data_IF_265180436663
#
_entry.id   IF_265180436663
#
_cell.length_a   1.000
_cell.length_b   1.000
_cell.length_c   1.000
_cell.angle_alpha   90.00
_cell.angle_beta   90.00
_cell.angle_gamma   90.00
#
_symmetry.space_group_name_H-M   'P 1'
#
loop_
_entity.id
_entity.type
_entity.pdbx_description
1 polymer ?
#
# COMPACT_ATOMS: atom_id res chain seq x y z
N UNK A 1 -2.19 12.82 -16.12
CA UNK A 1 -1.77 12.19 -15.39
C UNK A 1 -1.81 11.33 -14.48
N UNK A 2 -2.62 11.88 -13.38
CA UNK A 2 -3.75 11.05 -12.50
C UNK A 2 -4.34 9.38 -12.96
N UNK A 3 -5.17 10.31 -13.67
CA UNK A 3 -5.95 9.09 -14.21
C UNK A 3 -5.12 7.64 -14.86
N UNK A 4 -4.35 7.79 -15.32
CA UNK A 4 -3.24 6.46 -16.17
C UNK A 4 -2.86 6.22 -14.91
N UNK A 5 -2.28 6.39 -13.63
CA UNK A 5 -1.82 5.78 -12.78
C UNK A 5 -3.29 4.97 -11.71
N UNK A 6 -4.24 5.60 -11.98
CA UNK A 6 -5.29 4.75 -11.36
C UNK A 6 -6.06 3.36 -12.41
N UNK A 7 -6.07 4.00 -13.75
CA UNK A 7 -5.95 3.02 -14.86
C UNK A 7 -5.24 1.54 -14.72
N UNK A 8 -3.70 1.91 -13.94
CA UNK A 8 -2.49 0.81 -14.10
C UNK A 8 -2.96 0.46 -12.91
N UNK A 9 -3.17 0.83 -11.55
CA UNK A 9 -3.39 0.24 -10.29
C UNK A 9 -5.02 -0.84 -10.95
N UNK A 10 -5.89 -0.08 -11.02
CA UNK A 10 -6.94 -1.34 -11.56
C UNK A 10 -6.39 -2.49 -12.23
N UNK A 11 -5.64 -2.19 -12.92
CA UNK A 11 -5.16 -3.45 -14.56
C UNK A 11 -4.79 -4.26 -13.48
N UNK A 12 -3.66 -3.71 -11.82
CA UNK A 12 -2.34 -4.69 -11.66
C UNK A 12 -3.54 -5.16 -10.88
N UNK A 13 -4.63 -4.62 -10.04
CA UNK A 13 -5.56 -5.46 -8.96
C UNK A 13 -6.00 -6.60 -9.67
N UNK A 14 -6.42 -6.22 -10.96
CA UNK A 14 -7.09 -7.76 -11.62
C UNK A 14 -6.18 -8.72 -11.87
N UNK A 15 -5.19 -8.13 -12.09
CA UNK A 15 -3.94 -9.36 -12.67
C UNK A 15 -3.58 -10.24 -11.02
N UNK A 16 -3.59 -9.66 -9.95
CA UNK A 16 -3.35 -10.38 -8.93
C UNK A 16 -4.52 -11.03 -8.25
N UNK A 17 -5.20 -11.97 -8.52
CA UNK A 17 -6.16 -12.16 -8.25
C UNK A 17 -5.94 -13.74 -6.91
N UNK A 18 -4.16 -13.94 -6.75
CA UNK A 18 -3.42 -14.69 -6.09
C UNK A 18 -2.91 -14.31 -5.03
N UNK A 19 -3.87 -14.65 -3.76
CA UNK A 19 -3.56 -14.91 -2.36
C UNK A 19 -2.77 -13.46 -1.70
N UNK A 20 -3.62 -13.28 -0.97
CA UNK A 20 -3.56 -12.34 0.15
C UNK A 20 -2.66 -13.01 1.60
N UNK A 21 -1.39 -12.52 2.17
CA UNK A 21 -0.74 -13.08 3.29
C UNK A 21 -1.81 -13.42 3.97
N UNK A 22 -2.93 -13.17 3.99
CA UNK A 22 -4.25 -13.10 5.51
C UNK A 22 -5.68 -13.57 5.15
N UNK A 23 -5.44 -14.51 4.16
CA UNK A 23 -7.01 -14.01 3.53
C UNK A 23 -7.51 -15.83 4.30
N UNK A 24 -8.43 -15.34 5.22
CA UNK A 24 -9.55 -16.42 6.21
C UNK A 24 -10.55 -15.42 4.87
N UNK A 25 -11.29 -16.73 4.45
CA UNK A 25 -12.57 -16.85 3.85
C UNK A 25 -13.44 -15.70 3.54
N UNK A 26 -13.64 -15.27 2.18
CA UNK A 26 -14.56 -13.98 1.80
C UNK A 26 -15.99 -14.50 2.83
N UNK A 27 -16.47 -13.57 3.28
CA UNK A 27 -17.43 -13.18 3.75
C UNK A 27 -18.27 -11.85 2.96
N UNK A 28 -19.26 -11.91 1.94
CA UNK A 28 -19.74 -10.59 1.64
C UNK A 28 -19.49 -9.34 1.60
N UNK A 29 -19.23 -8.63 0.72
CA UNK A 29 -19.17 -6.40 1.28
C UNK A 29 -20.38 -6.22 2.40
N UNK A 30 -20.15 -6.26 3.43
CA UNK A 30 -20.68 -5.52 3.78
C UNK A 30 -20.19 -4.01 4.25
N UNK A 31 -21.03 -3.10 4.06
CA UNK A 31 -21.03 -1.34 3.95
C UNK A 31 -19.56 -0.72 5.19
N UNK A 32 -19.24 -1.74 5.58
CA UNK A 32 -17.98 -1.27 6.26
C UNK A 32 -16.53 -2.39 5.95
N UNK A 33 -15.48 -1.44 5.01
CA UNK A 33 -14.34 -2.63 4.91
C UNK A 33 -14.16 -2.92 6.30
N UNK A 34 -14.06 -4.39 6.34
CA UNK A 34 -13.73 -5.15 7.99
C UNK A 34 -12.82 -5.46 7.58
N UNK A 35 -12.22 -3.67 8.14
CA UNK A 35 -10.55 -3.63 8.38
C UNK A 35 -10.09 -4.74 9.82
N UNK A 36 -9.37 -5.46 9.60
CA UNK A 36 -9.18 -6.49 10.52
C UNK A 36 -8.42 -5.06 11.78
N UNK A 37 -9.03 -5.50 12.91
CA UNK A 37 -8.81 -4.46 13.85
C UNK A 37 -7.22 -4.85 14.56
N UNK A 38 -5.98 -4.59 13.52
CA UNK A 38 -5.29 -5.03 14.60
C UNK A 38 -4.55 -4.32 15.51
N UNK A 39 -4.14 -5.63 16.80
CA UNK A 39 -3.74 -5.39 17.65
C UNK A 39 -2.75 -4.18 17.73
N UNK A 40 -2.04 -3.63 19.05
CA UNK A 40 -0.89 -2.65 18.71
C UNK A 40 0.48 -3.44 18.34
N UNK A 41 0.72 -5.15 18.71
CA UNK A 41 2.01 -5.59 18.57
C UNK A 41 1.57 -5.97 17.07
N UNK A 42 0.65 -6.35 16.52
CA UNK A 42 0.63 -6.52 14.96
C UNK A 42 0.89 -5.69 14.15
N UNK A 43 0.18 -3.80 14.34
CA UNK A 43 0.99 -2.96 14.17
C UNK A 43 2.08 -2.23 14.22
N UNK A 44 2.76 -3.23 15.13
CA UNK A 44 4.14 -2.88 15.45
C UNK A 44 4.79 -3.76 14.64
N UNK A 45 4.27 -4.79 14.38
CA UNK A 45 5.24 -5.75 13.70
C UNK A 45 5.24 -5.78 12.44
N UNK A 46 4.15 -5.16 11.58
CA UNK A 46 3.86 -4.50 10.70
C UNK A 46 4.70 -3.53 10.07
N UNK A 47 4.67 -2.11 10.77
CA UNK A 47 5.49 -0.87 10.93
C UNK A 47 7.12 -1.45 10.74
N UNK A 48 7.77 -2.48 11.23
CA UNK A 48 9.18 -3.43 10.74
C UNK A 48 8.62 -3.84 9.65
N UNK A 49 7.84 -4.19 9.70
CA UNK A 49 7.95 -4.51 7.74
C UNK A 49 7.77 -3.95 6.76
N UNK A 50 7.11 -2.64 6.93
CA UNK A 50 7.11 -1.91 5.93
C UNK A 50 8.32 -0.63 5.89
N UNK A 51 9.22 -0.87 7.16
CA UNK A 51 10.30 -0.49 7.28
C UNK A 51 11.26 -0.84 6.36
N UNK A 52 11.26 -2.47 6.47
CA UNK A 52 12.19 -3.33 5.60
C UNK A 52 12.09 -3.25 4.10
N UNK A 53 10.88 -3.37 3.88
CA UNK A 53 10.43 -3.18 2.53
C UNK A 53 10.80 -2.02 1.53
N UNK A 54 10.67 -0.53 2.85
CA UNK A 54 11.22 1.06 2.05
C UNK A 54 12.62 0.64 2.00
N UNK A 55 13.59 0.32 2.85
CA UNK A 55 15.38 0.49 2.96
C UNK A 55 15.59 -0.60 1.87
N UNK A 56 15.05 -2.13 1.84
CA UNK A 56 15.14 -2.85 0.15
C UNK A 56 14.63 -2.09 -0.83
N UNK A 57 13.38 -1.44 -0.93
CA UNK A 57 13.51 -0.90 -2.47
C UNK A 57 13.87 0.25 -2.29
N UNK A 58 14.67 0.78 -1.74
CA UNK A 58 15.39 2.40 -2.09
C UNK A 58 16.91 1.58 -2.51
N UNK A 59 17.14 0.83 -1.45
CA UNK A 59 18.53 0.45 -1.95
C UNK A 59 18.62 -0.61 -3.10
N UNK A 60 17.82 -1.16 -3.49
CA UNK A 60 17.34 -2.13 -4.64
C UNK A 60 17.13 -1.37 -6.25
N UNK A 61 16.73 -0.29 -5.85
CA UNK A 61 16.62 1.32 -6.93
C UNK A 61 18.32 1.77 -7.05
N UNK A 62 18.74 1.71 -6.18
CA UNK A 62 19.97 2.46 -6.13
C UNK A 62 19.77 3.72 -5.90
N UNK A 63 18.82 4.56 -5.83
CA UNK A 63 18.37 6.21 -5.63
C UNK A 63 17.16 6.17 -4.63
N UNK A 64 17.07 6.79 -3.84
CA UNK A 64 16.17 7.44 -3.11
C UNK A 64 16.14 7.93 -1.84
N UNK A 65 15.38 8.30 -0.69
CA UNK A 65 15.56 8.84 0.09
C UNK A 65 15.09 8.08 1.08
N UNK A 66 15.27 7.52 2.12
CA UNK A 66 14.18 6.38 3.25
C UNK A 66 14.07 7.77 4.49
N UNK A 67 14.87 9.10 4.79
CA UNK A 67 14.31 9.17 6.21
C UNK A 67 12.76 9.55 6.34
N UNK A 68 12.35 10.71 4.93
CA UNK A 68 10.84 11.01 4.91
C UNK A 68 9.98 9.71 5.10
N UNK A 69 10.35 8.56 4.59
CA UNK A 69 9.12 7.33 4.01
C UNK A 69 9.21 6.84 5.65
N UNK A 70 10.50 6.31 6.57
CA UNK A 70 10.69 5.85 8.13
C UNK A 70 9.80 6.90 8.97
N UNK A 71 9.52 8.08 8.62
CA UNK A 71 9.34 8.75 9.68
C UNK A 71 7.40 9.20 9.56
N UNK A 72 6.56 8.75 8.36
CA UNK A 72 5.57 8.56 8.11
C UNK A 72 5.03 7.09 7.97
N UNK A 73 5.95 6.10 8.59
CA UNK A 73 5.11 4.59 8.49
C UNK A 73 4.13 4.87 9.67
N UNK A 74 4.13 5.08 10.58
CA UNK A 74 2.89 4.82 11.78
C UNK A 74 1.97 5.76 11.41
N UNK A 75 1.64 6.89 11.13
CA UNK A 75 0.84 7.46 10.18
C UNK A 75 0.18 7.05 9.26
N UNK A 76 0.48 6.68 8.64
CA UNK A 76 0.24 5.76 7.24
C UNK A 76 -0.34 4.68 7.35
N UNK A 77 0.12 3.91 8.45
CA UNK A 77 -0.33 2.70 8.96
C UNK A 77 -1.59 2.73 9.89
N UNK A 78 -1.82 3.35 10.74
CA UNK A 78 -2.71 4.17 11.49
C UNK A 78 -4.01 4.38 10.39
N UNK A 79 -3.91 5.13 9.45
CA UNK A 79 -4.63 5.71 8.92
C UNK A 79 -5.36 4.78 8.03
N UNK A 80 -4.84 3.97 7.48
CA UNK A 80 -4.88 2.84 6.35
C UNK A 80 -5.26 1.55 7.05
N UNK A 81 -5.23 1.24 8.23
CA UNK A 81 -5.56 0.41 9.43
C UNK A 81 -7.07 0.52 10.01
N UNK A 82 -7.05 2.03 10.59
CA UNK A 82 -7.87 2.30 11.91
C UNK A 82 -9.05 3.38 11.25
N UNK A 83 -8.40 4.35 10.17
CA UNK A 83 -8.93 5.56 10.20
C UNK A 83 -10.21 5.81 8.31
N UNK A 84 -9.33 5.62 7.42
CA UNK A 84 -9.62 5.57 6.42
C UNK A 84 -10.31 4.29 6.14
N UNK A 85 -11.78 4.65 5.24
CA UNK A 85 -12.40 3.79 4.74
C UNK A 85 -11.93 3.71 2.94
N UNK A 86 -11.34 2.39 2.98
CA UNK A 86 -10.69 2.08 1.95
C UNK A 86 -11.33 0.76 1.31
N UNK A 87 -11.25 -0.19 -0.19
CA UNK A 87 -11.35 -0.87 -0.65
C UNK A 87 -10.54 -1.61 -1.42
N UNK A 88 -9.26 -2.31 -0.84
CA UNK A 88 -8.27 -2.86 -2.01
C UNK A 88 -8.70 -3.27 -2.86
N UNK A 89 -9.53 -4.54 -2.94
CA UNK A 89 -10.31 -4.88 -3.96
C UNK A 89 -10.98 -4.38 -4.97
N UNK A 90 -11.51 -3.25 -4.92
CA UNK A 90 -12.59 -1.43 -5.26
C UNK A 90 -11.52 -0.69 -5.17
N UNK A 91 -10.77 -0.21 -5.97
CA UNK A 91 -9.84 0.84 -5.32
C UNK A 91 -11.10 2.31 -5.64
N UNK A 92 -11.64 2.25 -7.13
CA UNK A 92 -12.62 3.35 -7.20
C UNK A 92 -13.67 3.39 -6.95
N UNK A 93 -14.03 2.43 -5.71
CA UNK A 93 -15.22 3.20 -5.31
C UNK A 93 -15.30 4.03 -4.55
N UNK A 94 -16.92 4.88 -4.66
CA UNK A 94 -17.33 6.08 -4.57
C UNK A 94 -16.98 6.40 -3.46
N UNK A 95 -17.27 5.44 -2.01
CA UNK A 95 -17.52 6.16 -0.87
C UNK A 95 -16.20 5.95 -0.25
N UNK A 96 -14.77 5.50 -0.62
CA UNK A 96 -13.90 5.58 0.11
C UNK A 96 -13.15 7.09 0.05
N UNK A 97 -12.37 7.06 1.36
CA UNK A 97 -11.60 7.91 1.45
C UNK A 97 -10.38 8.12 0.22
N UNK A 98 -9.84 9.33 0.02
CA UNK A 98 -9.25 9.56 -0.25
C UNK A 98 -7.73 10.33 -0.05
N UNK A 99 -6.48 9.32 0.00
CA UNK A 99 -5.13 9.59 0.97
C UNK A 99 -4.43 10.85 -0.32
N UNK A 100 -4.17 11.52 -0.11
CA UNK A 100 -2.89 12.77 -0.98
C UNK A 100 -1.41 12.61 -0.24
N UNK A 101 -0.58 12.27 -0.78
CA UNK A 101 1.04 12.21 -0.16
C UNK A 101 1.18 13.23 -1.00
N UNK A 102 1.42 14.50 -0.23
CA UNK A 102 2.13 16.02 -1.28
C UNK A 102 3.64 15.84 -0.91
N UNK A 103 3.90 15.46 -0.02
CA UNK A 103 5.26 14.57 0.17
C UNK A 103 5.83 13.84 -1.18
N UNK A 104 6.80 14.11 -1.99
CA UNK A 104 6.45 13.29 -2.98
C UNK A 104 8.09 12.29 -2.17
N UNK A 105 9.01 12.76 -1.91
CA UNK A 105 10.07 11.75 -1.65
C UNK A 105 9.55 11.14 -0.47
N UNK A 106 8.74 10.46 -0.08
CA UNK A 106 8.14 9.69 0.67
C UNK A 106 6.91 8.83 0.12
N UNK A 107 7.23 8.66 -1.23
CA UNK A 107 6.82 7.80 -1.91
C UNK A 107 7.14 6.22 -1.30
N UNK A 108 8.14 6.15 -1.19
CA UNK A 108 8.23 5.00 -0.50
C UNK A 108 7.60 4.35 0.40
N UNK A 109 6.95 4.95 1.62
CA UNK A 109 6.40 4.43 2.81
C UNK A 109 4.84 3.77 1.89
N UNK A 110 3.63 4.89 1.26
CA UNK A 110 2.75 5.07 0.29
C UNK A 110 3.18 3.34 -0.50
N UNK A 111 3.53 3.71 -1.22
CA UNK A 111 4.12 1.91 -1.94
C UNK A 111 4.22 0.76 -1.23
N UNK A 112 4.63 0.90 0.00
CA UNK A 112 4.69 -0.60 0.88
C UNK A 112 3.52 -0.69 1.75
N UNK A 113 2.62 0.61 2.00
CA UNK A 113 1.72 0.82 2.79
C UNK A 113 0.10 -0.24 1.57
N UNK A 114 0.60 0.18 0.57
CA UNK A 114 -0.42 0.22 -0.18
C UNK A 114 -0.12 -1.96 -0.89
N UNK A 115 1.08 -2.15 -1.18
CA UNK A 115 1.12 -3.20 -1.20
C UNK A 115 1.14 -4.10 0.21
N UNK A 116 0.94 -3.81 1.21
CA UNK A 116 0.64 -4.40 2.59
C UNK A 116 -0.82 -4.50 2.59
N UNK A 117 -1.56 -3.33 2.39
CA UNK A 117 -3.20 -4.01 2.35
C UNK A 117 -3.68 -4.36 1.13
N UNK A 118 -2.60 -4.44 0.47
CA UNK A 118 -3.32 -5.77 -0.87
C UNK A 118 -3.61 -5.30 -2.26
N UNK A 119 -3.43 -3.82 -2.14
CA UNK A 119 -3.81 -2.93 -3.73
C UNK A 119 -3.50 -3.35 -4.97
N UNK A 120 -1.81 -3.78 -4.46
CA UNK A 120 -1.14 -4.40 -5.75
C UNK A 120 0.25 -5.38 -4.75
N UNK A 121 0.29 -6.44 -5.85
CA UNK A 121 1.79 -7.40 -5.35
C UNK A 121 2.77 -7.15 -4.48
N UNK A 122 3.06 -7.61 -3.76
CA UNK A 122 4.22 -6.50 -2.92
C UNK A 122 5.63 -6.87 -4.01
N UNK A 123 5.43 -7.87 -4.46
CA UNK A 123 6.56 -7.84 -5.70
C UNK A 123 7.08 -6.36 -6.77
N UNK A 124 6.12 -6.11 -6.89
CA UNK A 124 6.13 -4.36 -7.55
C UNK A 124 6.98 -3.47 -6.48
N UNK A 125 7.41 -3.63 -5.61
CA UNK A 125 8.12 -3.12 -4.72
C UNK A 125 9.40 -3.31 -5.41
N UNK A 126 9.77 -3.96 -5.48
CA UNK A 126 11.19 -4.05 -6.47
C UNK A 126 11.65 -4.18 -7.64
N UNK A 127 10.71 -3.27 -8.26
CA UNK A 127 10.75 -2.69 -9.02
C UNK A 127 10.69 -0.93 -9.43
N UNK A 128 10.75 -0.22 -8.27
CA UNK A 128 10.71 0.96 -7.64
C UNK A 128 11.72 2.02 -8.71
N UNK A 129 11.15 2.58 -9.41
CA UNK A 129 11.72 3.69 -10.08
C UNK A 129 12.44 2.68 -11.58
N UNK A 130 12.49 1.44 -11.79
CA UNK A 130 12.66 0.92 -12.72
C UNK A 130 11.88 1.74 -14.38
N UNK A 131 12.43 1.50 -15.29
CA UNK A 131 11.70 2.03 -16.64
C UNK A 131 10.55 0.98 -16.56
N UNK A 132 9.17 1.68 -17.32
CA UNK A 132 7.75 0.77 -17.04
C UNK A 132 7.34 0.36 -15.91
N UNK A 133 8.36 0.33 -14.20
CA UNK A 133 7.52 -0.15 -13.75
C UNK A 133 6.07 0.79 -13.43
N UNK A 134 5.50 -0.12 -12.50
CA UNK A 134 3.93 0.80 -11.88
C UNK A 134 4.75 1.83 -10.59
N UNK A 135 5.89 1.51 -10.32
CA UNK A 135 5.98 2.84 -9.08
C UNK A 135 7.54 3.24 -9.63
N UNK A 136 6.89 4.40 -10.24
CA UNK A 136 8.28 5.60 -10.06
C UNK A 136 8.05 6.74 -9.32
#
# INVERSE_FOLDING_TARGET
MVRRISEQFEKAAKQNASAPILATEASSPKDRTDFQELTLKELSDVAVNIRRDIVNMVAKAGSGHCGGSLSAVEILLTLYSKIMRHNPADPSWAGRDMFILSKAHACPVLYATLAYFGYFSRDHLWTFRAINSLLQ
#
